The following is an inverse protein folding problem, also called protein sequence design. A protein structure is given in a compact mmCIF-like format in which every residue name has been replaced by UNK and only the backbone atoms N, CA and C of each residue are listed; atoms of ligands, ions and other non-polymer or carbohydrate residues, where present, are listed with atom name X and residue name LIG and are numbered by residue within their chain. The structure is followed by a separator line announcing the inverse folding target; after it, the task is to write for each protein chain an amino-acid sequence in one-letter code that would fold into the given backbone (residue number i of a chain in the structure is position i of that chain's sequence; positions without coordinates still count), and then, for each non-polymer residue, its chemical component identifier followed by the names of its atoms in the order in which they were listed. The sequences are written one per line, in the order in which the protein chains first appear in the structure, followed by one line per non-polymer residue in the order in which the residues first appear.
data_IF_920877175397
#
_entry.id   IF_920877175397
#
_cell.length_a   1.000
_cell.length_b   1.000
_cell.length_c   1.000
_cell.angle_alpha   90.00
_cell.angle_beta   90.00
_cell.angle_gamma   90.00
#
_symmetry.space_group_name_H-M   'P 1'
#
loop_
_entity.id
_entity.type
_entity.pdbx_description
1 polymer ?
#
# COMPACT_ATOMS: atom_id res chain seq x y z
N UNK A 1 -9.58 -22.63 14.68
CA UNK A 1 -9.72 -21.61 13.06
C UNK A 1 -9.17 -20.28 13.44
N UNK A 2 -9.56 -19.51 14.11
CA UNK A 2 -9.36 -18.30 14.60
C UNK A 2 -7.55 -17.64 14.16
N UNK A 3 -6.42 -18.48 14.67
CA UNK A 3 -5.34 -18.13 14.63
C UNK A 3 -4.69 -18.30 12.74
N UNK A 4 -5.42 -18.81 11.86
CA UNK A 4 -4.96 -19.11 10.16
C UNK A 4 -5.30 -17.92 9.65
N UNK A 5 -6.60 -17.27 9.98
CA UNK A 5 -7.10 -16.37 9.32
C UNK A 5 -6.93 -14.79 10.17
N UNK A 6 -6.26 -14.59 11.26
CA UNK A 6 -5.40 -13.90 11.83
C UNK A 6 -4.46 -13.54 11.37
N UNK A 7 -3.36 -14.81 10.96
CA UNK A 7 -2.06 -15.01 10.32
C UNK A 7 -2.45 -14.61 8.66
N UNK A 8 -3.61 -14.71 8.18
CA UNK A 8 -3.71 -14.70 6.48
C UNK A 8 -4.09 -12.90 6.68
N UNK A 9 -4.81 -12.68 7.55
CA UNK A 9 -5.00 -11.01 7.20
C UNK A 9 -3.81 -10.14 7.52
N UNK A 10 -2.82 -10.60 8.21
CA UNK A 10 -1.63 -9.68 8.96
C UNK A 10 -0.69 -9.91 7.60
N UNK A 11 -0.76 -11.02 6.67
CA UNK A 11 -0.16 -10.89 5.55
C UNK A 11 -0.25 -9.84 4.38
N UNK A 12 -2.03 -10.04 4.21
CA UNK A 12 -2.46 -8.78 3.32
C UNK A 12 -2.53 -7.69 3.39
N UNK A 13 -1.68 -6.96 5.08
CA UNK A 13 -1.92 -5.97 5.12
C UNK A 13 -2.67 -5.30 5.89
N UNK A 14 -3.90 -6.03 6.60
CA UNK A 14 -4.28 -5.63 7.44
C UNK A 14 -4.02 -5.65 8.54
N UNK A 15 -4.39 -4.36 9.57
CA UNK A 15 -4.00 -4.11 10.95
C UNK A 15 -5.07 -4.98 11.72
N UNK A 16 -4.43 -5.01 13.27
CA UNK A 16 -4.71 -5.94 13.87
C UNK A 16 -6.17 -5.44 14.15
N UNK A 17 -6.83 -4.21 14.22
CA UNK A 17 -7.73 -3.53 14.31
C UNK A 17 -9.13 -3.90 13.38
N UNK A 18 -8.44 -4.20 12.13
CA UNK A 18 -8.92 -4.38 10.75
C UNK A 18 -9.30 -5.90 11.01
N UNK A 19 -8.58 -6.92 11.29
CA UNK A 19 -9.02 -8.21 11.46
C UNK A 19 -9.73 -8.24 12.79
N UNK A 20 -10.08 -7.91 13.77
CA UNK A 20 -10.65 -7.74 14.85
C UNK A 20 -11.75 -7.86 14.63
N UNK A 21 -12.00 -6.05 13.98
CA UNK A 21 -13.79 -6.15 13.20
C UNK A 21 -13.83 -6.92 12.49
N UNK A 22 -13.58 -7.75 11.71
CA UNK A 22 -14.17 -9.04 10.77
C UNK A 22 -14.55 -10.10 12.22
N UNK A 23 -13.63 -10.59 13.11
CA UNK A 23 -13.71 -11.91 14.19
C UNK A 23 -15.10 -11.09 15.61
N UNK A 24 -15.11 -9.94 15.74
CA UNK A 24 -15.91 -9.32 16.38
C UNK A 24 -17.62 -9.56 15.87
N UNK A 25 -17.55 -9.45 14.49
CA UNK A 25 -18.72 -9.78 13.39
C UNK A 25 -19.02 -11.56 13.08
N UNK A 26 -17.94 -12.32 13.53
CA UNK A 26 -17.99 -13.70 13.90
C UNK A 26 -19.10 -14.04 14.69
N UNK A 27 -18.64 -13.62 16.25
CA UNK A 27 -19.40 -13.65 17.21
C UNK A 27 -21.14 -13.43 17.39
N UNK A 28 -21.48 -12.60 16.45
CA UNK A 28 -23.21 -12.66 16.26
C UNK A 28 -23.76 -13.14 15.20
N UNK A 29 -23.26 -13.50 14.23
CA UNK A 29 -24.46 -13.74 12.67
C UNK A 29 -23.82 -16.06 12.36
N UNK A 30 -23.70 -16.63 12.70
CA UNK A 30 -23.26 -17.99 11.71
C UNK A 30 -23.47 -18.04 10.32
N UNK A 31 -24.25 -17.05 9.89
CA UNK A 31 -24.63 -16.77 8.35
C UNK A 31 -22.88 -17.03 7.58
N UNK A 32 -22.80 -18.17 6.86
CA UNK A 32 -21.43 -17.61 5.73
C UNK A 32 -21.42 -16.97 4.86
N UNK A 33 -22.50 -16.44 4.17
CA UNK A 33 -22.92 -15.54 2.96
C UNK A 33 -22.60 -13.84 3.65
N UNK A 34 -22.68 -13.26 4.80
CA UNK A 34 -22.76 -12.18 5.40
C UNK A 34 -20.80 -11.91 5.73
N UNK A 35 -20.30 -13.04 5.91
CA UNK A 35 -19.61 -12.64 5.85
C UNK A 35 -18.59 -13.00 5.00
N UNK A 36 -19.24 -13.33 3.89
CA UNK A 36 -17.89 -13.33 2.50
C UNK A 36 -18.18 -12.01 2.18
N UNK A 37 -19.39 -11.29 2.07
CA UNK A 37 -19.78 -10.02 1.59
C UNK A 37 -18.97 -9.16 2.25
N UNK A 38 -18.60 -8.99 3.71
CA UNK A 38 -17.92 -8.33 4.27
C UNK A 38 -16.43 -8.59 3.66
N UNK A 39 -15.96 -10.08 4.13
CA UNK A 39 -14.56 -9.88 3.82
C UNK A 39 -14.02 -9.11 2.31
N UNK A 40 -15.30 -9.85 0.99
CA UNK A 40 -15.44 -9.18 -0.26
C UNK A 40 -14.40 -7.73 0.26
N UNK A 41 -16.18 -6.88 0.46
CA UNK A 41 -15.64 -5.44 0.44
C UNK A 41 -14.86 -4.79 1.06
N UNK A 42 -13.97 -5.35 2.28
CA UNK A 42 -12.39 -5.11 3.46
C UNK A 42 -11.31 -5.39 2.07
N UNK A 43 -10.91 -6.16 1.58
CA UNK A 43 -10.40 -6.64 0.75
C UNK A 43 -10.31 -5.75 -0.57
N UNK A 44 -11.44 -5.66 -1.18
CA UNK A 44 -11.85 -4.59 -2.58
C UNK A 44 -11.17 -3.18 -1.88
N UNK A 45 -11.77 -2.34 -0.75
CA UNK A 45 -11.10 -0.98 -0.44
C UNK A 45 -9.38 -1.11 0.09
N UNK A 46 -8.72 -2.62 0.90
CA UNK A 46 -7.33 -2.25 1.27
C UNK A 46 -7.17 -2.44 -0.54
N UNK A 47 -7.60 -2.88 -1.35
CA UNK A 47 -6.97 -2.97 -3.03
C UNK A 47 -6.71 -1.51 -3.37
N UNK A 48 -8.17 -1.06 -2.90
CA UNK A 48 -8.39 0.67 -3.49
C UNK A 48 -7.18 1.47 -3.03
N UNK A 49 -6.75 1.50 -1.72
CA UNK A 49 -5.48 2.38 -0.78
C UNK A 49 -4.45 1.48 -1.28
N UNK A 50 -4.15 0.58 -1.81
CA UNK A 50 -2.72 0.15 -1.98
C UNK A 50 -2.27 0.71 -3.24
N UNK A 51 -3.20 0.45 -4.55
CA UNK A 51 -3.16 0.74 -5.69
C UNK A 51 -2.97 2.42 -5.63
N UNK A 52 -3.93 3.41 -5.24
CA UNK A 52 -3.41 4.62 -4.23
C UNK A 52 -2.01 4.86 -4.62
N UNK A 53 -1.13 4.44 -2.85
CA UNK A 53 -0.18 4.46 -2.59
C UNK A 53 1.05 3.86 -3.77
N UNK A 54 0.82 3.42 -4.36
CA UNK A 54 1.19 2.73 -5.95
C UNK A 54 1.29 3.73 -7.05
N UNK A 55 0.36 4.45 -7.37
CA UNK A 55 0.24 5.63 -8.04
C UNK A 55 1.35 6.62 -7.49
N UNK A 56 1.18 6.93 -6.21
CA UNK A 56 1.92 8.03 -5.26
C UNK A 56 3.06 7.70 -5.30
N UNK A 57 3.52 6.63 -5.19
CA UNK A 57 4.81 6.05 -5.42
C UNK A 57 5.49 6.23 -6.59
N UNK A 58 5.04 5.99 -7.36
CA UNK A 58 5.12 6.22 -9.17
C UNK A 58 5.83 7.48 -9.43
N UNK A 59 4.82 8.34 -9.19
CA UNK A 59 5.10 9.81 -9.45
C UNK A 59 5.99 10.49 -8.41
N UNK A 60 6.07 9.90 -7.26
CA UNK A 60 7.65 10.28 -6.33
C UNK A 60 8.78 9.81 -7.26
N UNK A 61 8.76 8.64 -7.40
CA UNK A 61 9.92 8.39 -8.55
C UNK A 61 10.20 9.24 -9.60
N UNK A 62 9.02 9.62 -10.35
CA UNK A 62 9.69 10.21 -11.47
C UNK A 62 10.07 11.44 -10.90
N UNK A 63 9.31 12.41 -10.02
CA UNK A 63 9.89 13.75 -9.88
C UNK A 63 11.23 13.74 -8.98
N UNK A 64 11.66 12.27 -8.38
CA UNK A 64 13.25 12.23 -7.74
C UNK A 64 14.23 11.92 -8.69
N UNK A 65 13.77 11.18 -10.02
CA UNK A 65 14.47 11.36 -11.40
C UNK A 65 14.53 12.49 -12.08
N UNK A 66 13.60 13.20 -11.73
CA UNK A 66 14.04 14.87 -12.84
C UNK A 66 14.72 15.94 -11.76
N UNK A 67 14.76 15.74 -10.49
CA UNK A 67 15.64 16.30 -9.47
C UNK A 67 16.59 15.62 -9.84
N UNK A 68 16.86 14.19 -10.05
CA UNK A 68 18.79 14.04 -9.55
C UNK A 68 19.61 14.56 -11.23
N UNK A 69 18.28 14.07 -12.74
CA UNK A 69 18.95 14.38 -13.64
C UNK A 69 19.61 16.30 -13.98
N UNK A 70 18.51 17.03 -12.99
CA UNK A 70 19.27 17.96 -12.94
C UNK A 70 20.15 18.38 -12.54
N UNK A 71 20.51 18.16 -11.00
CA UNK A 71 21.58 17.88 -10.20
C UNK A 71 22.68 17.50 -11.37
N UNK A 72 22.49 16.27 -12.16
CA UNK A 72 23.61 16.00 -12.96
C UNK A 72 24.23 16.78 -14.04
N UNK A 73 22.97 17.34 -14.58
CA UNK A 73 22.94 18.02 -15.30
C UNK A 73 23.96 19.52 -14.62
N UNK A 74 23.65 20.05 -14.02
CA UNK A 74 24.31 21.63 -13.29
C UNK A 74 25.83 21.10 -12.92
N UNK A 75 25.85 20.03 -12.63
CA UNK A 75 27.10 19.30 -12.04
C UNK A 75 28.02 19.41 -13.14
N UNK A 76 27.85 19.14 -14.19
CA UNK A 76 28.35 18.54 -15.73
C UNK A 76 28.76 20.23 -16.00
N UNK A 77 28.01 20.96 -16.28
CA UNK A 77 28.15 22.22 -16.55
C UNK A 77 29.16 23.15 -15.98
N UNK A 78 29.29 22.63 -14.13
CA UNK A 78 29.98 23.57 -13.37
C UNK A 78 31.94 22.82 -13.60
N UNK A 79 31.38 21.39 -14.06
CA UNK A 79 32.70 20.81 -14.42
C UNK A 79 33.63 21.16 -15.80
N UNK A 80 32.42 21.44 -16.87
CA UNK A 80 32.99 21.58 -18.24
C UNK A 80 33.99 23.27 -17.69
N UNK A 81 33.17 24.26 -17.26
CA UNK A 81 33.56 25.61 -17.19
C UNK A 81 34.42 26.26 -16.12
N UNK A 82 35.33 24.89 -15.24
CA UNK A 82 36.13 24.47 -14.36
C UNK A 82 37.56 24.13 -15.05
N UNK A 83 37.23 23.43 -16.45
CA UNK A 83 38.40 23.14 -17.04
C UNK A 83 38.69 24.05 -18.42
N UNK A 84 38.07 25.51 -18.93
CA UNK A 84 38.14 26.53 -19.78
C UNK A 84 39.32 27.37 -19.22
#
# INVERSE_FOLDING_TARGET
MRLKLILRGKRLGFSLAEVKTLFDMYDTNPNSAVQLEAMLDMTEQKRAVLKQQLEDIQMLMTELDDVEARCREELAELKRGKIA
#
